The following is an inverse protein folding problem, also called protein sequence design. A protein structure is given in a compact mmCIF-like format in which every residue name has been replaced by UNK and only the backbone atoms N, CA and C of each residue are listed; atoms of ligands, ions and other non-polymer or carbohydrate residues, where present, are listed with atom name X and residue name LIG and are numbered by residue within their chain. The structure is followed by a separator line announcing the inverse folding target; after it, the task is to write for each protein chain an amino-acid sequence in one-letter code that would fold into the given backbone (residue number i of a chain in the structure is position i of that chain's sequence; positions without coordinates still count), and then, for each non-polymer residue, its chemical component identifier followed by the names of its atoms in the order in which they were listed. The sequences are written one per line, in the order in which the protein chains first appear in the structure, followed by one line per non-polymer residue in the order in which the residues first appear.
data_IF_897361515800
#
_entry.id   IF_897361515800
#
_cell.length_a   1.000
_cell.length_b   1.000
_cell.length_c   1.000
_cell.angle_alpha   90.00
_cell.angle_beta   90.00
_cell.angle_gamma   90.00
#
_symmetry.space_group_name_H-M   'P 1'
#
loop_
_entity.id
_entity.type
_entity.pdbx_description
1 polymer ?
#
# COMPACT_ATOMS: atom_id res chain seq x y z
N UNK A 1 43.23 3.69 -53.14
CA UNK A 1 42.73 3.67 -51.57
C UNK A 1 41.38 4.49 -51.37
N UNK A 2 40.23 3.47 -50.96
CA UNK A 2 39.03 4.07 -50.91
C UNK A 2 38.27 3.44 -49.90
N UNK A 3 38.33 4.21 -48.57
CA UNK A 3 37.96 3.59 -47.05
C UNK A 3 36.48 3.37 -46.62
N UNK A 4 35.34 2.73 -47.04
CA UNK A 4 33.92 2.29 -46.78
C UNK A 4 33.86 2.60 -45.30
N UNK A 5 33.04 3.84 -45.03
CA UNK A 5 32.67 3.54 -43.54
C UNK A 5 31.61 2.64 -43.43
N UNK A 6 31.11 1.78 -42.87
CA UNK A 6 30.41 1.33 -42.08
C UNK A 6 29.35 1.90 -41.06
N UNK A 7 27.91 1.90 -41.58
CA UNK A 7 27.20 2.80 -40.55
C UNK A 7 26.95 1.30 -39.58
N UNK A 8 27.21 1.44 -38.20
CA UNK A 8 26.50 0.32 -37.61
C UNK A 8 25.13 1.21 -37.11
N UNK A 9 23.96 0.30 -37.24
CA UNK A 9 22.58 1.17 -37.04
C UNK A 9 22.58 0.09 -35.43
N UNK A 10 22.78 0.77 -34.09
CA UNK A 10 22.76 0.19 -32.62
C UNK A 10 20.74 0.50 -32.95
N UNK A 11 20.01 -1.11 -32.54
CA UNK A 11 18.98 -1.04 -32.73
C UNK A 11 18.78 -1.02 -31.26
N UNK A 12 18.33 0.36 -30.76
CA UNK A 12 17.81 0.45 -28.80
C UNK A 12 17.05 -0.22 -28.68
N UNK A 13 16.94 -1.49 -27.74
CA UNK A 13 15.76 -2.31 -27.19
C UNK A 13 15.04 -1.48 -26.60
N UNK A 14 14.36 -0.52 -26.36
CA UNK A 14 13.06 -0.21 -25.68
C UNK A 14 12.67 -1.29 -24.67
N UNK A 15 13.21 -1.47 -23.84
CA UNK A 15 12.32 -2.26 -22.84
C UNK A 15 11.10 -1.40 -21.86
N UNK A 16 10.14 -1.90 -22.58
CA UNK A 16 9.04 -1.39 -22.15
C UNK A 16 9.16 -1.93 -20.33
N UNK A 17 8.72 -1.14 -19.96
CA UNK A 17 8.81 -1.76 -18.32
C UNK A 17 7.33 -2.29 -18.43
N UNK A 18 7.17 -3.45 -18.58
CA UNK A 18 5.50 -4.43 -18.25
C UNK A 18 5.31 -4.15 -17.17
N UNK A 19 4.39 -3.06 -16.37
CA UNK A 19 4.23 -3.28 -14.73
C UNK A 19 3.61 -4.33 -14.54
N UNK A 20 4.22 -5.70 -14.55
CA UNK A 20 4.12 -6.68 -13.53
C UNK A 20 2.83 -6.84 -12.30
N UNK A 21 1.64 -7.31 -12.43
CA UNK A 21 0.71 -6.90 -11.72
C UNK A 21 1.27 -8.16 -10.65
N UNK A 22 0.80 -7.65 -9.14
CA UNK A 22 0.81 -8.38 -7.99
C UNK A 22 1.35 -9.20 -7.99
N UNK A 23 1.74 -10.41 -7.98
CA UNK A 23 1.86 -12.16 -8.00
C UNK A 23 0.69 -12.74 -7.35
N UNK A 24 0.69 -11.54 -5.86
CA UNK A 24 -0.16 -12.47 -4.77
C UNK A 24 -1.65 -12.37 -5.01
N UNK A 25 -2.21 -12.93 -6.44
CA UNK A 25 -3.83 -12.56 -6.68
C UNK A 25 -4.91 -13.47 -5.95
N UNK A 26 -5.94 -13.66 -6.29
CA UNK A 26 -7.01 -14.55 -5.75
C UNK A 26 -6.76 -15.74 -5.72
N UNK A 27 -5.81 -16.27 -6.42
CA UNK A 27 -5.43 -17.66 -6.97
C UNK A 27 -4.52 -18.45 -5.77
N UNK A 28 -3.56 -17.65 -5.75
CA UNK A 28 -2.72 -17.68 -4.58
C UNK A 28 -2.74 -17.52 -3.77
N UNK A 29 -3.92 -16.92 -2.94
CA UNK A 29 -4.77 -16.42 -1.49
C UNK A 29 -5.65 -17.41 -1.73
N UNK A 30 -6.40 -17.97 -2.19
CA UNK A 30 -7.59 -19.09 -2.09
C UNK A 30 -6.65 -20.43 -1.94
N UNK A 31 -5.31 -20.68 -1.96
CA UNK A 31 -4.48 -21.91 -1.52
C UNK A 31 -3.98 -21.59 -0.31
N UNK A 32 -3.16 -20.49 0.04
CA UNK A 32 -3.01 -20.03 1.44
C UNK A 32 -3.69 -19.86 1.94
N UNK A 33 -5.29 -19.35 2.27
CA UNK A 33 -6.47 -19.56 2.95
C UNK A 33 -6.51 -20.56 3.50
N UNK A 34 -6.32 -22.13 2.34
CA UNK A 34 -7.17 -23.13 2.56
C UNK A 34 -6.06 -23.36 3.96
N UNK A 35 -4.99 -23.41 4.51
CA UNK A 35 -4.33 -23.52 5.25
C UNK A 35 -4.23 -22.42 6.39
N UNK A 36 -4.63 -21.52 5.98
CA UNK A 36 -4.89 -20.42 7.37
C UNK A 36 -6.19 -20.08 7.59
N UNK A 37 -6.46 -19.98 8.78
CA UNK A 37 -7.65 -19.38 9.81
C UNK A 37 -7.93 -18.19 9.54
N UNK A 38 -8.67 -17.79 8.15
CA UNK A 38 -9.27 -16.52 7.90
C UNK A 38 -10.93 -16.38 8.28
N UNK A 39 -11.34 -17.07 8.85
CA UNK A 39 -12.86 -17.72 9.04
C UNK A 39 -13.42 -15.55 10.01
N UNK A 40 -12.97 -16.24 11.37
CA UNK A 40 -13.09 -15.03 12.08
C UNK A 40 -12.98 -13.45 11.94
N UNK A 41 -11.95 -13.17 10.59
CA UNK A 41 -11.14 -11.78 10.64
C UNK A 41 -11.91 -11.52 9.52
N UNK A 42 -12.73 -12.68 8.63
CA UNK A 42 -13.64 -12.15 7.62
C UNK A 42 -14.60 -11.86 8.10
N UNK A 43 -15.69 -12.57 9.24
CA UNK A 43 -16.49 -12.33 9.97
C UNK A 43 -16.59 -10.82 10.44
N UNK A 44 -15.35 -10.24 11.25
CA UNK A 44 -15.14 -9.07 11.96
C UNK A 44 -15.15 -7.74 10.56
N UNK A 45 -15.17 -8.11 9.64
CA UNK A 45 -15.20 -7.46 8.04
C UNK A 45 -16.71 -6.99 8.11
N UNK A 46 -17.57 -8.37 8.62
CA UNK A 46 -18.91 -8.33 7.33
C UNK A 46 -19.59 -7.40 9.05
N UNK A 47 -19.39 -7.84 10.39
CA UNK A 47 -20.17 -7.27 11.05
C UNK A 47 -20.05 -5.91 11.63
N UNK A 48 -18.55 -5.74 11.22
CA UNK A 48 -18.41 -3.97 11.28
C UNK A 48 -19.44 -3.51 9.85
N UNK A 49 -19.72 -3.90 8.62
CA UNK A 49 -19.83 -3.35 7.48
C UNK A 49 -18.52 -2.95 6.64
N UNK A 50 -17.38 -3.40 6.83
CA UNK A 50 -16.78 -3.11 5.72
C UNK A 50 -16.21 -3.77 5.32
N UNK A 51 -16.81 -5.00 5.02
CA UNK A 51 -15.76 -6.43 3.85
C UNK A 51 -16.46 -5.99 2.55
N UNK A 52 -15.51 -6.02 1.69
CA UNK A 52 -15.22 -6.15 0.02
C UNK A 52 -14.92 -3.98 -0.10
N UNK A 53 -14.54 -3.26 1.20
CA UNK A 53 -13.82 -2.14 0.55
C UNK A 53 -12.87 -2.19 -0.22
N UNK A 54 -12.20 -3.35 0.42
CA UNK A 54 -10.40 -3.46 0.09
C UNK A 54 -10.98 -4.95 -0.57
N UNK A 55 -10.50 -5.58 -1.79
CA UNK A 55 -10.48 -7.28 -1.94
C UNK A 55 -9.76 -7.71 -0.64
N UNK A 56 -10.56 -9.14 -0.50
CA UNK A 56 -9.55 -9.27 0.89
C UNK A 56 -8.07 -9.76 0.61
N UNK A 57 -8.10 -10.59 -0.69
CA UNK A 57 -6.42 -11.13 -1.10
C UNK A 57 -5.73 -10.20 -0.81
N UNK A 58 -5.80 -8.63 -1.46
CA UNK A 58 -5.03 -7.18 -1.16
C UNK A 58 -4.84 -6.88 0.31
N UNK A 59 -6.26 -7.38 1.13
CA UNK A 59 -6.05 -6.62 2.34
C UNK A 59 -5.01 -7.77 2.92
N UNK A 60 -4.77 -8.54 3.26
CA UNK A 60 -4.66 -9.61 3.91
C UNK A 60 -3.00 -9.51 3.16
N UNK A 61 -2.44 -9.08 1.87
CA UNK A 61 -1.27 -8.76 1.17
C UNK A 61 -0.24 -8.24 2.65
N UNK A 62 1.10 -9.36 2.80
CA UNK A 62 1.81 -8.98 3.70
C UNK A 62 3.17 -7.40 3.44
N UNK A 63 4.57 -7.58 3.03
CA UNK A 63 4.98 -6.75 2.52
C UNK A 63 5.31 -7.14 1.11
N UNK A 64 5.63 -6.45 0.34
CA UNK A 64 6.18 -6.75 -1.55
C UNK A 64 7.08 -7.36 -1.08
N UNK A 65 8.08 -7.62 -0.35
CA UNK A 65 9.59 -7.78 -0.44
C UNK A 65 9.47 -9.34 -0.03
N UNK A 66 8.22 -9.74 0.40
CA UNK A 66 7.55 -11.32 1.10
C UNK A 66 8.94 -12.53 0.83
N UNK A 67 9.10 -12.04 -0.66
CA UNK A 67 9.87 -13.59 -1.43
C UNK A 67 11.22 -13.55 -1.12
N UNK A 68 11.58 -12.19 -1.13
CA UNK A 68 12.72 -11.96 -0.67
C UNK A 68 13.57 -11.86 0.58
N UNK A 69 12.35 -11.69 1.67
CA UNK A 69 12.47 -11.96 2.89
C UNK A 69 11.75 -13.14 3.35
N UNK A 70 11.97 -14.08 2.51
CA UNK A 70 11.17 -15.67 2.49
C UNK A 70 9.78 -15.73 4.02
N UNK A 71 9.07 -14.93 4.06
CA UNK A 71 7.81 -14.50 4.48
C UNK A 71 6.93 -15.25 3.96
N UNK A 72 5.49 -15.51 4.79
CA UNK A 72 4.74 -15.11 3.87
C UNK A 72 3.77 -14.27 3.15
N UNK A 73 3.77 -14.88 2.06
CA UNK A 73 2.72 -13.97 1.19
C UNK A 73 1.42 -12.99 1.47
N UNK A 74 0.99 -13.83 2.35
CA UNK A 74 -0.27 -13.18 3.49
C UNK A 74 -0.01 -13.13 4.74
N UNK A 75 -1.21 -12.27 5.91
CA UNK A 75 -1.19 -12.43 6.89
C UNK A 75 -2.26 -11.58 7.53
N UNK A 76 -2.85 -12.89 8.05
CA UNK A 76 -3.64 -12.01 9.26
C UNK A 76 -3.11 -11.08 10.24
N UNK A 77 -3.85 -10.25 10.37
CA UNK A 77 -3.43 -9.00 11.63
C UNK A 77 -3.96 -9.62 13.02
N UNK A 78 -3.21 -9.49 14.52
CA UNK A 78 -3.84 -10.14 15.56
C UNK A 78 -4.90 -8.96 15.69
N UNK A 79 -5.63 -10.06 16.73
CA UNK A 79 -7.06 -9.51 17.01
C UNK A 79 -7.01 -8.00 17.77
N UNK A 80 -5.70 -8.01 18.67
CA UNK A 80 -5.95 -6.92 19.67
C UNK A 80 -5.59 -5.48 18.17
N UNK A 81 -5.50 -5.97 16.97
CA UNK A 81 -5.02 -5.00 16.04
C UNK A 81 -6.74 -4.32 15.04
N UNK A 82 -7.27 -5.49 14.71
CA UNK A 82 -8.76 -5.12 14.62
C UNK A 82 -9.41 -3.61 14.66
N UNK A 83 -9.51 -2.89 15.99
CA UNK A 83 -9.94 -1.63 16.01
C UNK A 83 -9.46 -1.04 14.92
N UNK A 84 -8.02 -0.99 14.86
CA UNK A 84 -7.42 -0.17 13.69
C UNK A 84 -7.95 -0.51 11.94
N UNK A 85 -7.71 -2.10 12.07
CA UNK A 85 -8.39 -2.37 11.04
C UNK A 85 -9.38 -1.67 10.56
N UNK A 86 -10.76 -1.82 11.12
CA UNK A 86 -12.11 -1.51 10.96
C UNK A 86 -11.87 0.12 10.96
N UNK A 87 -11.02 0.73 11.63
CA UNK A 87 -10.76 2.28 11.56
C UNK A 87 -10.02 2.98 10.03
N UNK A 88 -9.25 2.14 10.09
CA UNK A 88 -8.09 2.63 8.32
C UNK A 88 -9.58 2.23 7.45
N UNK A 89 -9.97 0.95 7.03
CA UNK A 89 -10.93 0.90 6.08
C UNK A 89 -11.95 1.95 6.11
N UNK A 90 -12.67 2.18 7.33
CA UNK A 90 -13.95 3.31 7.17
C UNK A 90 -13.09 4.90 6.90
N UNK A 91 -11.63 4.87 7.17
CA UNK A 91 -10.85 6.13 6.17
C UNK A 91 -11.32 5.99 4.46
N UNK A 92 -10.63 4.76 4.63
CA UNK A 92 -10.60 4.71 2.69
C UNK A 92 -12.35 4.21 1.99
N UNK A 93 -13.08 4.01 3.18
CA UNK A 93 -14.18 4.40 2.56
C UNK A 93 -14.85 5.35 2.56
N UNK A 94 -14.40 6.41 3.38
CA UNK A 94 -15.05 7.93 3.37
C UNK A 94 -13.72 8.51 2.71
N UNK A 95 -12.92 8.16 2.07
CA UNK A 95 -12.31 8.71 1.02
C UNK A 95 -12.96 8.21 -0.39
N UNK A 96 -13.24 7.11 -0.24
CA UNK A 96 -13.39 6.93 -1.87
C UNK A 96 -15.46 7.47 -2.17
N UNK A 97 -15.89 7.34 -1.10
CA UNK A 97 -17.32 8.08 -1.21
C UNK A 97 -17.09 9.53 -1.69
N UNK A 98 -16.48 10.19 -0.84
CA UNK A 98 -16.28 11.68 -1.27
C UNK A 98 -15.16 12.01 -2.47
N UNK A 99 -14.86 10.85 -3.06
CA UNK A 99 -14.45 11.24 -4.47
C UNK A 99 -12.77 11.17 -4.05
N UNK A 100 -12.27 11.37 -3.01
CA UNK A 100 -10.74 11.36 -2.99
C UNK A 100 -9.65 10.41 -3.35
N UNK A 101 -10.42 8.83 -3.22
CA UNK A 101 -9.27 7.88 -3.74
C UNK A 101 -10.27 6.53 -4.43
N UNK A 102 -10.66 7.05 -5.35
CA UNK A 102 -11.18 5.83 -6.46
C UNK A 102 -10.82 4.69 -6.85
N UNK A 103 -10.09 4.66 -6.89
CA UNK A 103 -8.74 3.73 -8.40
C UNK A 103 -7.71 3.27 -7.34
N UNK A 104 -7.54 2.05 -6.63
CA UNK A 104 -6.46 1.63 -6.30
C UNK A 104 -6.32 0.17 -5.83
N UNK A 105 -5.18 -0.76 -5.94
CA UNK A 105 -4.27 -1.63 -5.24
C UNK A 105 -3.82 -1.12 -4.10
N UNK A 106 -4.14 -2.32 -3.00
CA UNK A 106 -3.85 -2.29 -2.19
C UNK A 106 -2.71 -3.40 -1.95
N UNK A 107 -1.13 -3.15 -2.05
CA UNK A 107 -0.31 -4.04 -2.12
C UNK A 107 0.69 -4.75 -1.11
N UNK A 108 0.30 -3.74 0.41
CA UNK A 108 0.71 -4.28 1.36
C UNK A 108 -0.19 -3.57 2.63
N UNK A 109 -0.05 -4.24 3.96
CA UNK A 109 -1.21 -4.33 4.82
C UNK A 109 -0.52 -4.48 5.88
N UNK A 110 -0.69 -5.46 7.00
CA UNK A 110 -0.25 -6.21 7.74
C UNK A 110 0.89 -6.32 7.56
N UNK A 111 1.55 -6.48 8.50
CA UNK A 111 3.34 -7.17 8.50
C UNK A 111 3.76 -7.54 9.96
N UNK A 112 4.28 -8.68 9.77
CA UNK A 112 4.78 -9.07 11.00
C UNK A 112 6.01 -8.57 11.41
N UNK A 113 6.74 -8.27 12.51
CA UNK A 113 7.77 -7.49 12.96
C UNK A 113 8.80 -8.03 12.24
N UNK A 114 9.19 -9.36 12.09
CA UNK A 114 10.44 -9.55 11.50
C UNK A 114 10.34 -9.63 9.64
N UNK A 115 9.55 -9.60 9.44
CA UNK A 115 9.35 -9.20 7.99
C UNK A 115 9.17 -7.67 7.52
N UNK A 116 8.51 -6.92 8.69
CA UNK A 116 8.65 -5.55 8.22
C UNK A 116 10.31 -5.26 8.50
N UNK A 117 11.11 -5.66 9.56
CA UNK A 117 12.47 -5.39 9.86
C UNK A 117 13.19 -6.07 8.28
N UNK A 118 12.89 -7.18 8.00
CA UNK A 118 14.10 -7.48 6.34
C UNK A 118 13.37 -7.10 5.41
N UNK A 119 12.04 -5.71 5.26
CA UNK A 119 12.04 -5.45 4.45
C UNK A 119 12.17 -3.69 4.42
N UNK A 120 12.79 -3.46 5.35
CA UNK A 120 13.64 -2.22 5.86
C UNK A 120 12.47 -1.15 6.10
N UNK A 121 11.54 -1.68 6.42
CA UNK A 121 10.37 -0.92 7.35
C UNK A 121 10.96 -0.17 8.79
N UNK A 122 10.27 1.08 8.91
CA UNK A 122 10.85 1.75 10.57
C UNK A 122 10.49 1.37 11.21
N UNK A 123 11.25 1.33 12.29
CA UNK A 123 10.83 1.48 13.90
C UNK A 123 10.13 1.75 14.01
N UNK A 124 8.53 0.92 15.02
CA UNK A 124 6.89 1.44 15.31
C UNK A 124 6.45 1.77 13.68
N UNK A 125 6.96 1.37 12.65
CA UNK A 125 6.01 1.42 11.38
C UNK A 125 4.26 0.88 11.99
N UNK A 126 3.24 1.73 10.86
CA UNK A 126 2.28 1.38 11.51
C UNK A 126 1.70 0.32 11.12
N UNK A 127 2.33 -0.11 10.33
CA UNK A 127 1.96 -1.74 9.40
C UNK A 127 2.00 -2.80 10.37
N UNK A 128 3.01 -2.85 11.64
CA UNK A 128 2.87 -4.04 12.63
C UNK A 128 2.21 -3.33 13.65
N UNK A 129 2.33 -2.02 14.19
CA UNK A 129 1.39 -2.00 15.53
C UNK A 129 -0.01 -1.47 15.05
N UNK A 130 -0.22 -0.69 14.38
CA UNK A 130 -1.92 -0.50 14.04
C UNK A 130 -2.65 -0.71 12.83
N UNK A 131 -2.07 -1.82 11.94
CA UNK A 131 -2.22 -1.07 10.91
C UNK A 131 -2.47 -0.43 9.93
N UNK A 132 -1.71 -0.67 8.71
CA UNK A 132 -1.56 0.25 7.79
C UNK A 132 -1.89 -0.63 6.21
N UNK A 133 -2.30 0.32 5.35
CA UNK A 133 -2.17 -0.24 3.66
C UNK A 133 -1.32 1.07 3.05
N UNK A 134 -0.45 -0.16 1.75
CA UNK A 134 0.31 0.83 1.14
C UNK A 134 -0.51 0.60 -0.09
N UNK A 135 -0.88 1.49 -0.77
CA UNK A 135 -1.72 1.07 -2.18
C UNK A 135 -0.96 2.21 -3.60
N UNK A 136 -1.18 1.56 -4.48
CA UNK A 136 -0.64 1.98 -6.19
C UNK A 136 -1.97 2.66 -6.23
N UNK A 137 -1.80 3.62 -7.06
CA UNK A 137 -2.81 4.35 -7.93
C UNK A 137 -2.97 4.11 -9.57
N UNK A 138 -3.29 3.96 -10.00
CA UNK A 138 -3.22 4.09 -11.62
C UNK A 138 -2.47 5.48 -11.94
N UNK A 139 -1.22 5.11 -12.94
CA UNK A 139 -0.33 6.12 -13.57
C UNK A 139 -0.96 7.23 -13.65
N UNK A 140 -2.31 7.38 -14.58
CA UNK A 140 -3.04 8.74 -14.75
C UNK A 140 -3.51 9.41 -13.51
N UNK A 141 -3.88 9.20 -12.67
CA UNK A 141 -4.50 9.41 -10.71
C UNK A 141 -3.53 10.69 -10.12
N UNK A 142 -4.52 11.66 -9.86
CA UNK A 142 -4.06 12.47 -9.63
C UNK A 142 -4.28 12.22 -7.55
N UNK A 143 -3.00 12.29 -6.55
CA UNK A 143 -2.92 12.03 -5.35
C UNK A 143 -3.01 13.19 -4.67
N UNK A 144 -3.52 14.44 -5.31
CA UNK A 144 -3.99 15.45 -4.34
C UNK A 144 -4.83 15.58 -3.83
N UNK A 145 -6.28 15.09 -4.36
CA UNK A 145 -7.61 14.98 -3.26
C UNK A 145 -7.18 14.46 -1.97
N UNK A 146 -6.38 13.41 -1.72
CA UNK A 146 -6.02 13.02 -0.57
C UNK A 146 -5.03 13.79 0.43
N UNK A 147 -4.28 15.06 -0.06
CA UNK A 147 -4.11 16.27 0.27
C UNK A 147 -4.87 17.17 1.12
N UNK A 148 -6.01 17.12 0.20
CA UNK A 148 -7.14 18.48 0.79
C UNK A 148 -7.67 17.39 1.31
N UNK A 149 -8.00 16.57 1.19
CA UNK A 149 -8.91 15.68 2.64
C UNK A 149 -8.20 15.55 3.92
N UNK A 150 -6.65 14.89 4.03
CA UNK A 150 -5.68 15.08 5.02
C UNK A 150 -5.74 16.74 5.83
N UNK A 151 -5.21 17.24 5.04
CA UNK A 151 -5.56 18.84 5.46
C UNK A 151 -6.84 19.33 6.05
N UNK A 152 -8.28 19.25 5.78
CA UNK A 152 -9.16 19.46 6.00
C UNK A 152 -9.73 18.82 6.92
N UNK A 153 -9.69 17.04 6.96
CA UNK A 153 -10.09 16.08 7.89
C UNK A 153 -8.94 14.99 8.62
N UNK A 154 -7.66 15.43 8.23
CA UNK A 154 -6.77 14.21 8.73
C UNK A 154 -6.89 14.21 10.10
N UNK A 155 -7.04 15.30 11.11
CA UNK A 155 -6.80 15.55 12.50
C UNK A 155 -8.02 14.36 13.24
N UNK A 156 -9.29 14.98 12.80
CA UNK A 156 -10.11 13.96 13.26
C UNK A 156 -10.38 12.34 12.67
N UNK A 157 -9.54 12.72 11.69
CA UNK A 157 -8.97 10.57 11.56
C UNK A 157 -8.14 10.03 12.17
N UNK A 158 -6.95 10.90 13.16
CA UNK A 158 -5.43 10.15 13.13
C UNK A 158 -5.10 10.12 12.14
N UNK A 159 -4.87 10.40 10.68
CA UNK A 159 -4.53 10.27 9.39
C UNK A 159 -2.89 9.83 9.07
N UNK A 160 -2.53 9.33 9.05
CA UNK A 160 -1.29 8.88 8.61
C UNK A 160 -1.80 9.05 6.90
N UNK A 161 -0.45 10.05 6.42
CA UNK A 161 -0.45 10.00 4.79
C UNK A 161 0.68 10.01 3.91
N UNK A 162 0.57 9.04 3.37
CA UNK A 162 2.51 9.12 3.14
C UNK A 162 2.71 8.51 1.62
N UNK A 163 3.71 9.90 0.84
CA UNK A 163 4.08 8.71 -0.28
C UNK A 163 5.59 8.42 -0.54
N UNK A 164 5.94 7.04 -0.93
CA UNK A 164 7.25 6.50 -1.00
C UNK A 164 7.79 6.82 -1.79
N UNK A 165 9.20 6.76 -2.36
CA UNK A 165 10.16 7.13 -3.53
C UNK A 165 9.05 5.84 -4.80
N UNK A 166 8.84 4.94 -4.62
CA UNK A 166 8.21 4.22 -5.25
C UNK A 166 6.54 5.21 -5.64
N UNK A 167 6.29 5.79 -5.59
CA UNK A 167 4.92 5.90 -5.90
C UNK A 167 3.55 6.01 -4.60
N UNK A 168 4.24 4.55 -4.44
CA UNK A 168 2.98 4.11 -2.98
C UNK A 168 2.75 4.83 -2.20
N UNK A 169 1.16 5.14 -2.37
CA UNK A 169 1.08 5.91 -1.25
C UNK A 169 0.40 4.95 0.32
N UNK A 170 0.97 6.00 1.53
CA UNK A 170 0.57 4.84 2.65
C UNK A 170 -0.98 5.24 3.51
N UNK A 171 -1.57 5.31 4.16
CA UNK A 171 -2.77 5.13 4.68
C UNK A 171 -2.40 4.93 6.04
N UNK A 172 -3.40 4.92 6.92
CA UNK A 172 -3.07 4.67 8.44
C UNK A 172 -3.79 5.56 9.22
N UNK A 173 -4.51 5.21 10.41
CA UNK A 173 -5.47 6.10 11.24
C UNK A 173 -4.78 5.92 12.95
N UNK A 174 -2.92 6.04 12.89
CA UNK A 174 -2.11 5.78 14.11
C UNK A 174 -1.75 7.41 14.54
N UNK A 175 -2.09 8.09 13.93
CA UNK A 175 -1.52 9.64 14.49
C UNK A 175 -1.75 10.39 12.96
N UNK A 176 -2.39 11.81 13.17
CA UNK A 176 -2.30 12.96 12.38
C UNK A 176 -1.18 13.34 11.59
N UNK A 177 -0.04 13.05 10.31
CA UNK A 177 1.06 13.32 10.30
C UNK A 177 1.03 12.80 8.62
N UNK A 178 1.89 13.88 7.56
CA UNK A 178 2.53 13.59 6.70
C UNK A 178 3.93 13.52 6.44
N UNK A 179 3.99 12.35 5.35
CA UNK A 179 5.77 12.77 5.22
C UNK A 179 5.63 12.03 3.39
N UNK A 180 7.06 12.12 3.46
CA UNK A 180 7.42 11.91 1.76
C UNK A 180 8.68 10.68 1.35
N UNK A 181 9.48 11.55 0.10
CA UNK A 181 10.02 10.25 -0.49
C UNK A 181 11.15 10.14 0.38
N UNK A 182 11.55 11.07 1.35
CA UNK A 182 12.77 10.51 2.63
C UNK A 182 12.32 9.89 3.85
N UNK A 183 11.19 9.88 3.95
CA UNK A 183 10.18 9.95 5.35
C UNK A 183 10.23 10.43 6.38
N UNK A 184 10.39 11.99 5.78
CA UNK A 184 10.20 12.86 6.64
C UNK A 184 9.05 14.19 6.15
N UNK A 185 8.20 14.75 7.42
CA UNK A 185 7.40 15.84 7.03
C UNK A 185 7.96 16.71 5.70
N UNK A 186 9.52 17.05 5.70
CA UNK A 186 9.54 18.20 5.16
C UNK A 186 9.71 17.88 3.82
N UNK A 187 9.78 16.48 3.11
CA UNK A 187 9.18 15.90 1.75
C UNK A 187 8.16 15.30 1.19
N UNK A 188 7.08 16.08 2.30
CA UNK A 188 6.03 15.50 2.14
C UNK A 188 4.86 16.17 0.66
N UNK A 189 4.39 14.93 0.67
CA UNK A 189 3.67 15.70 -1.03
C UNK A 189 2.50 16.44 -1.07
N UNK A 190 1.76 16.73 0.26
CA UNK A 190 0.59 17.29 0.89
C UNK A 190 1.22 18.97 1.47
N UNK A 191 2.68 18.90 1.92
CA UNK A 191 2.98 20.09 2.17
C UNK A 191 3.88 20.95 1.06
N UNK A 192 3.35 22.01 0.99
CA UNK A 192 3.92 23.16 -0.57
C UNK A 192 5.42 23.38 -0.40
N UNK A 193 6.02 23.10 -0.62
CA UNK A 193 7.67 23.36 -1.03
C UNK A 193 7.90 25.05 -0.23
N UNK A 194 8.38 25.19 0.63
CA UNK A 194 8.67 26.39 1.09
C UNK A 194 9.41 27.26 -0.14
#
# INVERSE_FOLDING_TARGET
MGRARKLILAAGLLSAAVTQADERDLWMFAQWAGDHQTRPFRQMLVDARLYGIVPIHQLLRSASDWRLCRASPFAVPPASQWPAVRSTLALIKTLDDRGALRQFEVVSAYRDPRLNACAGGAVGSAHTRAFAVDLLLPAWADPNPLCSFWQQHGQAWNMGLGRYPSGRIHIDTAGYRTWGGDGSAGSSFCVKPK
#
